data_IF_497211320566
#
_entry.id   IF_497211320566
#
_cell.length_a   1.000
_cell.length_b   1.000
_cell.length_c   1.000
_cell.angle_alpha   90.00
_cell.angle_beta   90.00
_cell.angle_gamma   90.00
#
_symmetry.space_group_name_H-M   'P 1'
#
loop_
_entity.id
_entity.type
_entity.pdbx_description
1 polymer ?
#
# COMPACT_ATOMS: atom_id res chain seq x y z
N UNK A 1 22.53 5.46 -2.11
CA UNK A 1 22.60 5.36 -3.66
C UNK A 1 23.48 4.11 -3.62
N UNK A 2 22.57 2.84 -3.89
CA UNK A 2 23.66 1.26 -3.97
C UNK A 2 23.21 1.25 -5.58
N UNK A 3 24.76 -0.05 -5.84
CA UNK A 3 24.88 -0.01 -7.10
C UNK A 3 23.98 -2.07 -7.01
N UNK A 4 23.66 -2.15 -8.14
CA UNK A 4 23.55 -4.12 -8.43
C UNK A 4 23.60 -3.93 -10.14
N UNK A 5 23.94 -4.63 -10.52
CA UNK A 5 23.50 -5.60 -11.98
C UNK A 5 22.77 -6.72 -11.81
N UNK A 6 22.16 -6.76 -13.26
CA UNK A 6 21.17 -7.38 -13.45
C UNK A 6 21.70 -8.72 -14.17
N UNK A 7 21.33 -9.58 -14.22
CA UNK A 7 21.82 -10.96 -14.57
C UNK A 7 20.54 -11.82 -15.35
N UNK A 8 20.97 -12.72 -16.34
CA UNK A 8 19.84 -13.20 -17.38
C UNK A 8 19.86 -14.76 -16.25
N UNK A 9 18.53 -15.11 -16.37
CA UNK A 9 17.84 -16.52 -15.76
C UNK A 9 17.14 -17.18 -16.64
N UNK A 10 17.57 -17.78 -16.88
CA UNK A 10 16.39 -18.33 -18.34
C UNK A 10 16.10 -17.32 -19.09
N UNK A 11 14.97 -17.40 -19.41
CA UNK A 11 14.49 -16.10 -20.59
C UNK A 11 14.18 -15.01 -19.66
N UNK A 12 14.57 -14.54 -18.31
CA UNK A 12 14.39 -13.91 -17.28
C UNK A 12 15.22 -12.46 -17.48
N UNK A 13 15.19 -11.77 -17.18
CA UNK A 13 16.02 -10.69 -16.46
C UNK A 13 15.61 -10.87 -15.13
N UNK A 14 16.78 -10.44 -14.62
CA UNK A 14 16.60 -10.32 -12.89
C UNK A 14 17.47 -9.54 -12.03
N UNK A 15 17.40 -8.84 -11.27
CA UNK A 15 18.05 -7.74 -10.24
C UNK A 15 17.69 -8.13 -8.97
N UNK A 16 19.22 -8.03 -8.60
CA UNK A 16 19.21 -8.24 -6.98
C UNK A 16 18.89 -6.94 -6.22
N UNK A 17 17.71 -7.01 -5.68
CA UNK A 17 17.81 -5.59 -4.37
C UNK A 17 18.80 -5.51 -3.24
N UNK A 18 19.97 -4.88 -3.53
CA UNK A 18 21.01 -4.63 -2.32
C UNK A 18 20.58 -4.24 -0.98
N UNK A 19 20.64 -4.64 0.49
CA UNK A 19 20.09 -4.80 1.53
C UNK A 19 20.73 -3.37 1.52
N UNK A 20 19.35 -2.23 2.38
CA UNK A 20 19.76 -0.92 2.34
C UNK A 20 19.85 -0.69 4.00
N UNK A 21 20.62 -0.22 5.34
CA UNK A 21 20.84 -0.25 6.28
C UNK A 21 20.93 -1.30 6.64
N UNK A 22 21.28 -2.17 6.00
CA UNK A 22 20.97 -3.60 6.72
C UNK A 22 20.13 -4.97 6.84
N UNK A 23 19.34 -3.95 6.14
CA UNK A 23 17.83 -4.26 5.94
C UNK A 23 17.40 -5.13 4.57
N UNK A 24 17.43 -6.36 4.50
CA UNK A 24 17.29 -7.07 3.51
C UNK A 24 15.91 -6.97 2.77
N UNK A 25 15.41 -6.70 1.71
CA UNK A 25 14.09 -6.83 0.90
C UNK A 25 12.89 -7.93 1.76
N UNK A 26 12.29 -8.49 2.12
CA UNK A 26 11.24 -8.93 2.03
C UNK A 26 11.03 -10.03 0.90
N UNK A 27 11.14 -11.42 1.32
CA UNK A 27 11.14 -12.96 0.23
C UNK A 27 9.30 -12.98 -0.42
N UNK A 28 9.33 -12.87 -1.55
CA UNK A 28 8.11 -13.55 -2.15
C UNK A 28 6.95 -12.26 -2.06
N UNK A 29 7.57 -10.61 -1.46
CA UNK A 29 6.65 -9.42 -1.89
C UNK A 29 6.37 -9.40 -3.31
N UNK A 30 5.32 -9.07 -3.65
CA UNK A 30 4.64 -8.63 -4.87
C UNK A 30 4.64 -7.24 -5.25
N UNK A 31 5.28 -6.41 -6.34
CA UNK A 31 5.64 -5.18 -6.81
C UNK A 31 4.57 -5.05 -7.90
N UNK A 32 4.44 -3.81 -8.17
CA UNK A 32 3.51 -2.88 -9.34
C UNK A 32 4.85 -2.47 -10.01
N UNK A 33 4.96 -2.64 -10.82
CA UNK A 33 5.84 -2.45 -11.87
C UNK A 33 5.51 -1.27 -13.05
N UNK A 34 6.33 0.07 -12.91
CA UNK A 34 6.36 0.78 -13.60
C UNK A 34 7.12 1.76 -14.10
N UNK A 35 7.16 1.50 -15.61
CA UNK A 35 8.06 1.68 -16.35
C UNK A 35 8.14 3.33 -16.88
N UNK A 36 9.18 4.74 -16.48
CA UNK A 36 9.25 5.86 -17.46
C UNK A 36 9.57 6.05 -18.51
N UNK A 37 9.40 7.25 -19.43
CA UNK A 37 10.34 7.35 -20.22
C UNK A 37 11.44 7.64 -20.29
N UNK A 38 12.08 8.15 -18.69
CA UNK A 38 13.33 8.21 -18.80
C UNK A 38 14.48 7.07 -18.46
N UNK A 39 13.60 5.93 -18.63
CA UNK A 39 14.27 4.82 -18.34
C UNK A 39 14.17 4.21 -17.20
N UNK A 40 13.40 4.86 -15.99
CA UNK A 40 13.48 4.93 -14.98
C UNK A 40 12.69 3.35 -14.49
N UNK A 41 12.86 2.91 -13.67
CA UNK A 41 12.14 1.22 -13.20
C UNK A 41 11.38 1.72 -11.62
N UNK A 42 10.24 2.09 -11.46
CA UNK A 42 9.94 1.90 -9.93
C UNK A 42 8.66 0.94 -9.69
N UNK A 43 9.60 0.18 -8.43
CA UNK A 43 8.98 -1.18 -7.84
C UNK A 43 8.29 -0.64 -6.87
N UNK A 44 6.54 -0.67 -6.60
CA UNK A 44 5.64 -0.16 -5.66
C UNK A 44 5.18 -1.60 -5.08
N UNK A 45 5.78 -1.88 -3.75
CA UNK A 45 5.02 -2.62 -3.29
C UNK A 45 3.73 -3.23 -3.15
N UNK A 46 2.59 -4.18 -3.71
CA UNK A 46 1.79 -4.21 -3.35
C UNK A 46 0.96 -4.29 -1.99
N UNK A 47 -0.04 -3.28 -1.28
CA UNK A 47 -0.29 -3.19 0.05
C UNK A 47 -1.35 -4.27 -0.63
N UNK A 48 -1.68 -5.49 0.45
CA UNK A 48 -2.72 -6.07 0.55
C UNK A 48 -4.10 -5.09 0.98
N UNK A 49 -5.11 -5.79 0.55
CA UNK A 49 -6.64 -4.66 1.02
C UNK A 49 -6.84 -4.68 2.79
N UNK A 50 -6.47 -3.69 3.70
CA UNK A 50 -6.48 -3.38 4.68
C UNK A 50 -7.57 -4.18 5.16
N UNK A 51 -8.78 -3.85 4.45
CA UNK A 51 -10.36 -4.38 4.76
C UNK A 51 -10.76 -5.89 4.20
N UNK A 52 -9.84 -6.08 4.19
CA UNK A 52 -9.47 -8.23 3.71
C UNK A 52 -10.26 -8.83 5.05
N UNK A 53 -10.81 -9.38 5.17
CA UNK A 53 -11.67 -10.33 5.90
C UNK A 53 -12.51 -9.40 6.92
N UNK A 54 -12.74 -8.04 6.85
CA UNK A 54 -13.75 -7.50 7.69
C UNK A 54 -15.00 -7.78 7.44
N UNK A 55 -16.00 -7.24 8.18
CA UNK A 55 -17.41 -7.70 8.28
C UNK A 55 -17.94 -6.72 7.66
N UNK A 56 -19.59 -6.66 6.82
CA UNK A 56 -19.95 -5.45 6.32
C UNK A 56 -20.43 -4.51 7.49
N UNK A 57 -20.34 -3.05 7.15
CA UNK A 57 -20.50 -2.39 8.49
C UNK A 57 -19.40 -1.81 9.74
N UNK A 58 -18.14 -2.93 9.85
CA UNK A 58 -17.12 -3.23 10.66
C UNK A 58 -16.28 -2.07 11.18
N UNK A 59 -15.95 -1.21 9.94
CA UNK A 59 -15.08 0.28 10.22
C UNK A 59 -16.13 1.38 9.86
N UNK A 60 -17.27 1.19 9.69
CA UNK A 60 -18.17 2.38 9.78
C UNK A 60 -18.41 2.69 11.56
N UNK A 61 -18.51 4.08 11.90
CA UNK A 61 -18.25 4.17 13.16
C UNK A 61 -19.97 4.27 13.33
N UNK A 62 -20.47 4.20 14.96
CA UNK A 62 -21.73 4.42 15.51
C UNK A 62 -22.12 5.75 15.41
N UNK A 63 -23.39 5.65 14.43
CA UNK A 63 -24.21 6.88 14.54
C UNK A 63 -24.23 7.96 15.89
N UNK A 64 -23.32 8.92 16.39
CA UNK A 64 -23.40 9.19 17.84
C UNK A 64 -24.08 10.10 18.10
N UNK A 65 -25.48 10.54 16.96
CA UNK A 65 -26.35 11.15 17.14
C UNK A 65 -27.19 11.14 17.78
N UNK A 66 -27.89 9.83 17.85
CA UNK A 66 -28.70 8.92 18.49
C UNK A 66 -29.01 9.93 20.42
N UNK A 67 -27.87 10.97 20.86
CA UNK A 67 -27.96 11.28 21.61
C UNK A 67 -28.15 13.05 21.57
N UNK A 68 -28.05 13.05 20.58
CA UNK A 68 -28.26 14.69 19.78
C UNK A 68 -29.88 15.34 20.27
N UNK A 69 -30.67 15.88 21.43
CA UNK A 69 -31.40 16.72 21.11
C UNK A 69 -31.61 18.14 20.61
N UNK A 70 -32.78 18.22 19.81
CA UNK A 70 -32.51 19.08 18.71
C UNK A 70 -33.13 20.20 19.88
N UNK A 71 -31.91 21.13 20.36
CA UNK A 71 -32.13 22.25 21.43
C UNK A 71 -31.78 23.87 20.67
N UNK A 72 -33.69 24.52 20.37
CA UNK A 72 -33.45 25.65 19.38
C UNK A 72 -34.87 25.85 18.95
N UNK A 73 -35.59 25.65 19.58
CA UNK A 73 -37.45 25.99 18.88
C UNK A 73 -37.15 27.37 18.99
N UNK A 74 -36.67 28.19 18.43
CA UNK A 74 -37.37 29.87 17.68
C UNK A 74 -38.69 29.86 17.82
N UNK A 75 -39.14 29.91 19.30
CA UNK A 75 -40.49 30.81 19.66
C UNK A 75 -41.12 31.34 18.94
N UNK A 76 -41.76 31.18 17.40
CA UNK A 76 -42.51 32.37 16.39
C UNK A 76 -43.73 33.35 16.60
#
# INVERSE_FOLDING_TARGET
MLLTKSRMQGSSVVITLPPHNGKKPESNKEYLVVYSSDGTILLVPKLSDPFEGGDEGEFYELDDWEDISPEGRELI
#
